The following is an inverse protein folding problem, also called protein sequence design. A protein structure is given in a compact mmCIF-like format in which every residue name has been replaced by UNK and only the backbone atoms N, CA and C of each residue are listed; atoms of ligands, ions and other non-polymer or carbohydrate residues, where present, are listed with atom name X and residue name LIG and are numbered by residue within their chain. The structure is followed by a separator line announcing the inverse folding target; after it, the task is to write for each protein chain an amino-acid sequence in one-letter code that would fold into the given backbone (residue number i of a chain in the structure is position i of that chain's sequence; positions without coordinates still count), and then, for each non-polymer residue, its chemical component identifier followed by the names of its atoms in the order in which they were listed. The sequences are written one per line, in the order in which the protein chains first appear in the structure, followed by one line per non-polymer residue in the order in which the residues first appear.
data_IF_658548240412
#
_entry.id   IF_658548240412
#
_cell.length_a   1.000
_cell.length_b   1.000
_cell.length_c   1.000
_cell.angle_alpha   90.00
_cell.angle_beta   90.00
_cell.angle_gamma   90.00
#
_symmetry.space_group_name_H-M   'P 1'
#
loop_
_entity.id
_entity.type
_entity.pdbx_description
1 polymer ?
#
# COMPACT_ATOMS: atom_id res chain seq x y z
N UNK A 1 -7.70 -1.32 21.99
CA UNK A 1 -7.40 0.38 21.77
C UNK A 1 -8.58 1.27 21.19
N UNK A 2 -8.20 2.50 20.92
CA UNK A 2 -8.72 3.89 19.80
C UNK A 2 -8.74 3.02 18.66
N UNK A 3 -9.93 3.36 18.02
CA UNK A 3 -9.89 2.98 16.24
C UNK A 3 -9.10 3.44 15.31
N UNK A 4 -8.80 4.81 15.48
CA UNK A 4 -7.55 5.43 14.94
C UNK A 4 -6.01 5.20 14.86
N UNK A 5 -5.98 4.78 16.50
CA UNK A 5 -4.58 4.15 16.84
C UNK A 5 -4.28 2.66 16.16
N UNK A 6 -6.07 1.76 16.03
CA UNK A 6 -5.64 0.33 15.82
C UNK A 6 -5.13 0.49 14.22
N UNK A 7 -6.37 1.56 13.18
CA UNK A 7 -5.96 1.91 12.00
C UNK A 7 -4.52 2.18 11.76
N UNK A 8 -3.83 3.19 11.79
CA UNK A 8 -2.49 3.69 12.33
C UNK A 8 -1.67 2.35 12.06
N UNK A 9 -1.99 1.59 13.49
CA UNK A 9 -0.97 0.14 14.25
C UNK A 9 -1.11 -0.40 12.45
N UNK A 10 -2.44 -0.49 12.03
CA UNK A 10 -2.33 -1.65 10.71
C UNK A 10 -1.72 -1.25 9.27
N UNK A 11 -1.80 0.04 9.09
CA UNK A 11 -0.89 0.63 8.29
C UNK A 11 0.46 0.84 8.31
N UNK A 12 0.73 0.94 9.17
CA UNK A 12 2.45 0.39 9.51
C UNK A 12 2.74 -0.70 9.48
N UNK A 13 2.29 -1.60 10.17
CA UNK A 13 2.45 -3.45 9.61
C UNK A 13 1.99 -3.68 7.84
N UNK A 14 1.25 -2.79 7.42
CA UNK A 14 0.83 -3.29 5.77
C UNK A 14 2.19 -2.22 4.99
N UNK A 15 2.57 -1.37 5.49
CA UNK A 15 3.51 -0.07 4.48
C UNK A 15 4.79 -1.45 4.77
N UNK A 16 5.32 -2.04 6.08
CA UNK A 16 6.08 -2.43 6.20
C UNK A 16 6.16 -4.02 5.31
N UNK A 17 4.92 -4.89 5.47
CA UNK A 17 4.74 -5.92 4.25
C UNK A 17 4.90 -5.40 2.81
N UNK A 18 4.56 -4.06 2.04
CA UNK A 18 4.31 -3.80 1.20
C UNK A 18 6.19 -3.44 0.73
N UNK A 19 6.41 -2.85 1.30
CA UNK A 19 7.74 -2.20 1.03
C UNK A 19 9.00 -3.69 1.29
N UNK A 20 8.36 -4.29 2.08
CA UNK A 20 9.08 -6.03 1.81
C UNK A 20 9.03 -6.74 0.53
N UNK A 21 7.92 -6.64 0.09
CA UNK A 21 7.31 -6.97 -1.31
C UNK A 21 8.21 -6.32 -2.25
N UNK A 22 8.36 -4.73 -2.21
CA UNK A 22 8.55 -4.41 -3.14
C UNK A 22 9.96 -4.33 -3.38
N UNK A 23 11.28 -4.28 -2.34
CA UNK A 23 12.03 -4.26 -2.36
C UNK A 23 12.44 -5.50 -2.87
N UNK A 24 12.09 -6.91 -2.53
CA UNK A 24 12.23 -8.44 -2.71
C UNK A 24 12.05 -8.01 -4.85
N UNK A 25 10.63 -7.38 -5.04
CA UNK A 25 10.55 -7.58 -6.39
C UNK A 25 11.69 -6.51 -7.19
N UNK A 26 12.13 -5.67 -6.79
CA UNK A 26 13.40 -4.82 -7.28
C UNK A 26 14.61 -5.58 -7.48
N UNK A 27 15.39 -6.30 -5.83
CA UNK A 27 16.50 -7.21 -6.16
C UNK A 27 16.14 -8.04 -6.66
N UNK A 28 15.70 -9.13 -7.14
CA UNK A 28 15.13 -9.72 -7.98
C UNK A 28 15.17 -10.29 -9.28
N UNK A 29 14.56 -8.56 -9.70
CA UNK A 29 14.55 -7.81 -10.69
C UNK A 29 15.88 -7.31 -11.51
N UNK A 30 16.64 -7.03 -10.53
CA UNK A 30 18.19 -6.25 -10.46
C UNK A 30 18.09 -5.15 -11.02
N UNK A 31 16.86 -4.38 -9.76
CA UNK A 31 16.80 -2.97 -10.47
C UNK A 31 16.37 -2.63 -11.38
N UNK A 32 15.73 -3.68 -12.45
CA UNK A 32 15.38 -3.00 -14.22
C UNK A 32 13.91 -2.66 -14.07
N UNK A 33 13.22 -2.53 -13.12
CA UNK A 33 11.84 -2.08 -13.16
C UNK A 33 11.90 -0.48 -12.72
N UNK A 34 12.72 -0.32 -11.60
CA UNK A 34 12.83 0.83 -10.74
C UNK A 34 11.57 1.34 -9.63
N UNK A 35 11.17 0.33 -9.22
CA UNK A 35 10.24 0.81 -8.28
C UNK A 35 10.09 1.65 -7.24
N UNK A 36 11.02 1.71 -6.76
CA UNK A 36 12.00 2.96 -5.55
C UNK A 36 11.66 4.25 -6.70
N UNK A 37 11.97 4.45 -7.84
CA UNK A 37 12.01 5.48 -8.52
C UNK A 37 10.32 6.21 -8.86
N UNK A 38 8.95 4.69 -9.06
CA UNK A 38 7.89 4.50 -9.18
C UNK A 38 7.51 5.31 -7.79
N UNK A 39 7.71 4.60 -6.87
CA UNK A 39 7.12 5.37 -5.41
C UNK A 39 7.37 6.79 -5.47
N UNK A 40 8.84 7.52 -5.98
CA UNK A 40 9.07 8.74 -5.97
C UNK A 40 8.19 9.58 -6.89
N UNK A 41 7.95 8.97 -7.94
CA UNK A 41 7.14 9.92 -9.28
C UNK A 41 5.28 9.63 -8.39
N UNK A 42 5.16 8.50 -7.93
CA UNK A 42 3.77 8.49 -6.88
C UNK A 42 3.28 9.96 -6.08
N UNK A 43 5.05 9.64 -5.01
CA UNK A 43 4.83 10.86 -4.12
C UNK A 43 5.43 11.82 -4.91
N UNK A 44 5.05 12.52 -6.11
CA UNK A 44 5.43 13.71 -6.91
C UNK A 44 7.05 14.29 -6.21
N UNK A 45 7.62 13.77 -6.13
CA UNK A 45 9.18 13.90 -6.21
C UNK A 45 10.12 12.66 -6.98
N UNK A 46 9.89 13.13 -8.41
CA UNK A 46 10.76 12.62 -9.07
C UNK A 46 12.40 12.59 -9.39
N UNK A 47 13.06 11.34 -9.21
CA UNK A 47 14.27 11.92 -9.01
C UNK A 47 15.19 11.66 -7.74
N UNK A 48 14.20 11.74 -6.76
CA UNK A 48 14.39 11.91 -5.28
C UNK A 48 13.71 10.54 -4.40
N UNK A 49 14.39 9.21 -4.42
CA UNK A 49 13.39 8.26 -3.99
C UNK A 49 14.03 8.29 -2.39
N UNK A 50 14.84 8.84 -1.87
CA UNK A 50 14.59 8.49 -0.65
C UNK A 50 13.64 9.59 0.08
N UNK A 51 13.59 10.78 -0.51
CA UNK A 51 12.57 11.45 -0.26
C UNK A 51 10.69 10.97 -0.82
N UNK A 52 10.89 10.55 -1.68
CA UNK A 52 9.43 9.71 -2.49
C UNK A 52 9.19 8.37 -1.51
N UNK A 53 10.02 7.83 -1.11
CA UNK A 53 10.27 6.51 -0.09
C UNK A 53 9.83 7.15 1.67
N UNK A 54 10.10 8.09 2.20
CA UNK A 54 9.91 8.56 3.39
C UNK A 54 8.05 9.26 3.20
N UNK A 55 8.24 10.04 2.19
CA UNK A 55 6.35 9.93 2.10
C UNK A 55 5.55 8.81 1.80
N UNK A 56 6.05 8.15 1.33
CA UNK A 56 5.36 6.68 0.77
C UNK A 56 4.94 6.41 2.38
N UNK A 57 6.11 5.52 2.95
CA UNK A 57 5.74 4.88 4.52
C UNK A 57 4.96 6.14 5.30
N UNK A 58 4.97 7.39 4.95
CA UNK A 58 3.96 8.49 6.14
C UNK A 58 2.25 8.28 5.75
N UNK A 59 2.44 8.29 3.99
CA UNK A 59 0.81 8.12 3.74
C UNK A 59 0.24 7.00 3.98
N UNK A 60 1.33 5.93 4.16
CA UNK A 60 0.55 3.92 3.93
C UNK A 60 0.51 4.36 5.83
N UNK A 61 1.13 4.37 6.23
CA UNK A 61 0.99 4.25 7.74
C UNK A 61 0.05 5.73 8.37
N UNK A 62 -0.33 6.59 8.03
CA UNK A 62 -1.18 7.56 8.43
C UNK A 62 -2.03 7.83 7.40
N UNK A 63 -2.21 8.55 6.74
CA UNK A 63 -2.95 8.69 5.79
C UNK A 63 -3.96 7.80 5.12
N UNK A 64 -3.39 6.66 4.39
CA UNK A 64 -4.16 5.59 3.84
C UNK A 64 -4.92 4.98 4.83
N UNK A 65 -4.69 4.28 6.31
CA UNK A 65 -5.27 3.89 6.92
C UNK A 65 -6.70 5.17 7.87
N UNK A 66 -6.17 6.14 8.06
CA UNK A 66 -7.13 7.27 8.36
C UNK A 66 -8.39 7.16 7.25
N UNK A 67 -8.19 7.09 5.81
CA UNK A 67 -9.00 7.02 4.98
C UNK A 67 -9.74 5.86 4.73
N UNK A 68 -9.13 5.08 4.99
CA UNK A 68 -9.78 3.61 5.30
C UNK A 68 -10.71 3.34 6.57
N UNK A 69 -10.40 4.01 7.69
CA UNK A 69 -11.51 4.29 8.92
C UNK A 69 -12.51 5.02 8.42
N UNK A 70 -12.10 6.09 7.38
CA UNK A 70 -13.57 6.59 7.06
C UNK A 70 -14.18 6.17 6.04
N UNK A 71 -14.11 5.10 4.83
CA UNK A 71 -14.35 4.89 4.41
C UNK A 71 -14.62 3.31 3.98
N UNK A 72 -14.64 2.32 5.17
CA UNK A 72 -14.89 0.92 5.21
C UNK A 72 -16.02 0.68 5.63
N UNK A 73 -16.86 1.80 5.77
CA UNK A 73 -18.45 1.44 6.16
C UNK A 73 -19.10 1.20 5.00
N UNK A 74 -18.59 1.83 3.88
CA UNK A 74 -19.02 2.22 2.17
C UNK A 74 -18.69 1.18 1.24
N UNK A 75 -17.36 1.02 1.77
CA UNK A 75 -16.64 -0.26 0.63
C UNK A 75 -17.62 -1.06 -0.05
N UNK A 76 -17.87 -2.33 1.24
CA UNK A 76 -18.98 -3.41 1.26
C UNK A 76 -19.19 -3.16 2.21
N UNK A 77 -20.42 -3.29 2.91
CA UNK A 77 -21.53 -3.55 4.13
C UNK A 77 -21.40 -5.07 4.45
N UNK A 78 -21.43 -4.77 5.52
CA UNK A 78 -21.17 -6.31 6.49
C UNK A 78 -19.73 -7.24 6.08
N UNK A 79 -18.51 -6.44 5.56
CA UNK A 79 -17.70 -7.37 5.49
C UNK A 79 -16.82 -7.21 6.07
N UNK A 80 -15.84 -8.41 6.27
CA UNK A 80 -14.67 -8.60 6.79
C UNK A 80 -13.91 -7.46 6.61
N UNK A 81 -13.09 -6.45 7.86
CA UNK A 81 -12.08 -5.26 7.28
C UNK A 81 -11.24 -5.58 6.81
N UNK A 82 -10.63 -6.81 6.74
CA UNK A 82 -9.18 -7.57 5.61
C UNK A 82 -9.64 -7.40 3.80
N UNK A 83 -11.54 -8.04 4.26
CA UNK A 83 -11.99 -7.87 2.32
C UNK A 83 -11.63 -6.40 2.18
N UNK A 84 -12.44 -5.67 3.00
CA UNK A 84 -12.56 -3.81 2.94
C UNK A 84 -10.48 -3.26 2.61
N UNK A 85 -10.44 -3.93 3.24
CA UNK A 85 -8.63 -3.38 3.34
C UNK A 85 -8.09 -4.18 1.55
N UNK A 86 -8.36 -5.08 1.00
CA UNK A 86 -8.44 -5.54 0.20
C UNK A 86 -8.66 -4.37 -1.12
N UNK A 87 -9.69 -3.99 -0.73
CA UNK A 87 -10.22 -3.34 -2.19
C UNK A 87 -9.77 -2.11 -2.05
N UNK A 88 -9.67 -1.47 -0.59
CA UNK A 88 -8.73 -0.60 -0.47
C UNK A 88 -7.37 -0.38 -1.21
N UNK A 89 -6.50 -1.80 -1.46
CA UNK A 89 -5.53 -2.18 -1.69
C UNK A 89 -5.95 -1.56 -3.38
N UNK A 90 -6.53 -2.35 -3.76
CA UNK A 90 -6.76 -2.13 -5.42
C UNK A 90 -7.12 -1.06 -5.83
N UNK A 91 -7.86 0.29 -5.08
CA UNK A 91 -8.32 1.38 -5.18
C UNK A 91 -6.85 1.95 -5.75
N UNK A 92 -5.95 2.20 -4.19
CA UNK A 92 -4.74 2.68 -4.08
C UNK A 92 -3.78 2.33 -5.11
N UNK A 93 -3.90 0.97 -5.83
CA UNK A 93 -3.01 0.05 -7.05
C UNK A 93 -3.60 0.69 -8.17
N UNK A 94 -4.57 1.02 -8.17
CA UNK A 94 -4.83 2.18 -9.73
C UNK A 94 -4.10 3.15 -9.50
N UNK A 95 -4.08 4.21 -8.65
CA UNK A 95 -3.26 5.21 -8.70
C UNK A 95 -2.18 5.28 -8.66
N UNK A 96 -1.42 4.15 -7.91
CA UNK A 96 0.09 3.63 -8.13
C UNK A 96 0.53 3.43 -9.79
N UNK A 97 -0.37 2.49 -10.27
CA UNK A 97 -0.27 1.70 -11.37
C UNK A 97 -0.06 2.50 -12.79
N UNK A 98 -0.93 4.36 -12.40
CA UNK A 98 -0.97 4.79 -13.21
C UNK A 98 0.07 6.13 -13.38
N UNK A 99 0.43 6.58 -11.99
CA UNK A 99 0.99 7.60 -11.78
C UNK A 99 2.83 6.89 -11.95
N UNK A 100 2.83 5.89 -10.79
CA UNK A 100 4.56 5.26 -11.07
C UNK A 100 5.01 5.00 -12.10
N UNK A 101 3.68 4.71 -13.09
CA UNK A 101 4.42 3.58 -14.68
C UNK A 101 5.52 4.13 -15.36
N UNK A 102 5.57 5.74 -15.47
CA UNK A 102 6.47 6.53 -15.70
C UNK A 102 6.91 6.03 -17.47
N UNK A 103 7.87 5.59 -17.72
CA UNK A 103 8.41 5.30 -19.03
C UNK A 103 8.72 3.74 -19.25
N UNK A 104 8.10 2.86 -17.63
CA UNK A 104 8.18 1.50 -18.16
C UNK A 104 7.29 0.53 -19.15
N UNK A 105 7.73 0.09 -20.00
CA UNK A 105 6.65 -0.92 -21.06
C UNK A 105 6.76 -1.97 -21.30
N UNK A 106 6.56 -2.68 -22.02
CA UNK A 106 6.65 -4.07 -22.43
C UNK A 106 6.53 -5.26 -21.41
N UNK A 107 7.08 -6.09 -21.04
CA UNK A 107 7.45 -7.29 -20.61
C UNK A 107 7.76 -6.66 -18.85
N UNK A 108 8.26 -5.83 -19.12
CA UNK A 108 8.71 -5.44 -17.68
C UNK A 108 7.59 -4.12 -17.12
N UNK A 109 6.39 -4.15 -18.14
CA UNK A 109 5.03 -3.52 -17.36
C UNK A 109 4.65 -4.47 -16.57
N UNK A 110 4.58 -5.64 -17.18
CA UNK A 110 3.08 -6.77 -16.93
C UNK A 110 3.88 -6.79 -15.42
N UNK A 111 5.37 -7.54 -15.05
CA UNK A 111 5.95 -7.81 -14.07
C UNK A 111 5.40 -6.73 -13.30
N UNK A 112 5.94 -5.11 -13.29
CA UNK A 112 5.31 -3.94 -12.48
C UNK A 112 4.12 -4.03 -12.17
N UNK A 113 3.21 -4.00 -13.25
CA UNK A 113 1.46 -3.99 -12.79
C UNK A 113 1.18 -5.12 -11.58
N UNK A 114 1.88 -6.62 -11.99
CA UNK A 114 1.42 -7.80 -11.34
C UNK A 114 2.28 -7.41 -10.24
N UNK A 115 3.20 -7.56 -9.59
CA UNK A 115 3.51 -7.42 -8.45
C UNK A 115 3.33 -6.36 -7.66
N UNK A 116 3.53 -4.70 -7.92
CA UNK A 116 3.13 -4.01 -7.70
C UNK A 116 1.62 -4.10 -7.13
N UNK A 117 0.47 -4.50 -7.35
CA UNK A 117 -1.02 -5.30 -7.39
C UNK A 117 -0.82 -6.22 -6.07
N UNK A 118 -0.11 -6.97 -6.25
CA UNK A 118 -0.01 -8.39 -4.95
C UNK A 118 0.75 -7.20 -3.77
N UNK A 119 1.49 -6.64 -3.65
CA UNK A 119 1.75 -5.22 -2.42
C UNK A 119 0.86 -5.10 -1.99
N UNK A 120 -0.35 -4.18 -2.94
CA UNK A 120 -0.72 -3.58 -2.62
C UNK A 120 -2.58 -4.25 -2.24
N UNK A 121 -2.27 -5.43 -2.72
CA UNK A 121 -3.40 -6.25 -1.80
C UNK A 121 -3.11 -6.90 -0.57
N UNK A 122 -1.78 -7.30 -0.29
CA UNK A 122 -1.01 -7.49 0.62
C UNK A 122 -1.12 -6.36 1.73
N UNK A 123 -0.75 -4.67 1.40
CA UNK A 123 -0.81 -3.91 2.33
C UNK A 123 -2.62 -3.33 2.51
N UNK A 124 -3.57 -4.01 1.66
CA UNK A 124 -4.47 -3.73 2.48
C UNK A 124 -5.25 -4.44 3.03
N UNK A 125 -4.56 -6.16 2.78
CA UNK A 125 -5.53 -7.52 3.85
C UNK A 125 -4.55 -6.83 5.17
N UNK A 126 -3.63 -7.07 4.92
CA UNK A 126 -2.63 -6.47 6.73
C UNK A 126 -3.41 -5.41 7.46
N UNK A 127 -3.48 -4.65 6.66
CA UNK A 127 -3.68 -3.54 7.63
C UNK A 127 -5.47 -3.52 7.96
N UNK A 128 -5.96 -3.87 7.30
CA UNK A 128 -7.48 -4.19 7.93
C UNK A 128 -7.54 -5.40 8.71
N UNK A 129 -6.78 -6.57 8.28
CA UNK A 129 -7.00 -7.70 9.37
C UNK A 129 -5.97 -6.76 10.26
N UNK A 130 -5.17 -6.26 10.65
CA UNK A 130 -4.36 -6.02 11.83
C UNK A 130 -5.21 -4.87 12.72
N UNK A 131 -6.31 -4.06 11.87
CA UNK A 131 -7.25 -3.17 12.79
C UNK A 131 -8.25 -3.65 13.11
N UNK A 132 -8.87 -5.11 12.33
CA UNK A 132 -9.93 -5.76 13.08
C UNK A 132 -9.56 -6.37 14.87
N UNK A 133 -7.97 -6.58 14.32
CA UNK A 133 -7.45 -8.11 15.55
C UNK A 133 -7.40 -6.24 16.69
N UNK A 134 -7.29 -5.85 16.36
CA UNK A 134 -7.03 -4.37 17.86
C UNK A 134 -7.79 -3.74 18.37
N UNK A 135 -9.00 -3.79 17.19
CA UNK A 135 -10.36 -2.73 17.80
C UNK A 135 -11.48 -3.81 18.37
N UNK A 136 -11.20 -5.34 18.35
CA UNK A 136 -11.91 -6.11 18.86
C UNK A 136 -11.26 -6.18 20.42
N UNK A 137 -10.67 -6.18 20.46
CA UNK A 137 -9.71 -6.29 21.82
C UNK A 137 -10.37 -5.11 23.22
N UNK A 138 -11.19 -5.73 24.19
CA UNK A 138 -11.26 -4.82 25.13
C UNK A 138 -10.10 -4.72 26.02
N UNK A 139 -10.15 -2.97 26.25
CA UNK A 139 -8.95 -2.62 27.07
C UNK A 139 -8.77 -3.23 28.82
#
# INVERSE_FOLDING_TARGET
MNRPASAIVGGVVGTAVMSMILAMVEVESRYAIGLFEAIARFARVPGNQFLGFVIFALVGTVAWPLLFLGLERYLVPDSDPAVRGLLMGVLLWIGFAIIGRGTITGVLLIVYLAFSLVAHLAYGFTMGAVYDRLSREPV
#
